data_IF_321866403572
#
_entry.id   IF_321866403572
#
_cell.length_a   1.000
_cell.length_b   1.000
_cell.length_c   1.000
_cell.angle_alpha   90.00
_cell.angle_beta   90.00
_cell.angle_gamma   90.00
#
_symmetry.space_group_name_H-M   'P 1'
#
loop_
_entity.id
_entity.type
_entity.pdbx_description
1 polymer ?
#
# COMPACT_ATOMS: atom_id res chain seq x y z
N UNK A 1 -13.63 -5.92 -57.56
CA UNK A 1 -13.09 -5.10 -56.57
C UNK A 1 -13.10 -4.90 -54.91
N UNK A 2 -12.78 -4.59 -53.98
CA UNK A 2 -12.51 -4.37 -52.94
C UNK A 2 -13.58 -5.93 -52.13
N UNK A 3 -12.50 -6.67 -51.51
CA UNK A 3 -13.25 -7.67 -50.23
C UNK A 3 -13.20 -6.77 -48.40
N UNK A 4 -14.45 -6.86 -48.04
CA UNK A 4 -14.23 -6.29 -46.50
C UNK A 4 -13.52 -7.13 -45.96
N UNK A 5 -12.82 -6.70 -45.16
CA UNK A 5 -12.50 -7.33 -43.61
C UNK A 5 -12.56 -6.88 -42.59
N UNK A 6 -13.65 -7.84 -41.50
CA UNK A 6 -13.68 -7.30 -40.17
C UNK A 6 -12.23 -7.56 -39.43
N UNK A 7 -12.27 -6.47 -38.97
CA UNK A 7 -10.74 -6.14 -37.99
C UNK A 7 -11.16 -5.99 -36.63
N UNK A 8 -10.84 -7.16 -35.67
CA UNK A 8 -10.82 -7.22 -34.30
C UNK A 8 -9.64 -6.33 -33.92
N UNK A 9 -9.50 -5.66 -33.85
CA UNK A 9 -8.86 -4.79 -32.46
C UNK A 9 -9.04 -4.63 -31.27
N UNK A 10 -9.01 -5.70 -30.16
CA UNK A 10 -9.09 -6.33 -28.90
C UNK A 10 -8.33 -4.99 -28.25
N UNK A 11 -8.75 -3.98 -28.12
CA UNK A 11 -8.36 -2.93 -26.94
C UNK A 11 -8.26 -4.25 -25.95
N UNK A 12 -7.13 -4.75 -25.48
CA UNK A 12 -6.55 -5.42 -24.29
C UNK A 12 -6.63 -4.48 -23.30
N UNK A 13 -7.66 -3.48 -22.53
CA UNK A 13 -7.27 -2.96 -21.63
C UNK A 13 -6.87 -3.87 -20.02
N UNK A 14 -5.63 -4.22 -20.24
CA UNK A 14 -4.66 -4.55 -19.47
C UNK A 14 -4.78 -4.20 -17.71
N UNK A 15 -6.26 -4.34 -16.98
CA UNK A 15 -6.34 -3.95 -15.65
C UNK A 15 -5.14 -3.88 -14.65
N UNK A 16 -4.40 -2.65 -15.02
CA UNK A 16 -3.29 -2.19 -14.15
C UNK A 16 -3.61 -2.73 -12.62
N UNK A 17 -3.53 -3.78 -12.04
CA UNK A 17 -3.66 -4.21 -10.72
C UNK A 17 -2.78 -3.17 -10.05
N UNK A 18 -3.35 -2.79 -9.26
CA UNK A 18 -2.81 -1.28 -8.41
C UNK A 18 -1.55 -1.63 -7.72
N UNK A 19 -0.22 -1.35 -7.88
CA UNK A 19 0.99 -2.10 -7.32
C UNK A 19 1.02 -2.14 -5.75
N UNK A 20 -0.01 -3.14 -5.03
CA UNK A 20 -0.19 -3.21 -3.43
C UNK A 20 1.06 -3.04 -3.03
N UNK A 21 2.35 -3.55 -3.34
CA UNK A 21 3.26 -3.69 -2.44
C UNK A 21 3.56 -4.52 -1.93
N UNK A 22 2.84 -5.91 -2.27
CA UNK A 22 3.27 -7.01 -1.62
C UNK A 22 4.41 -8.17 -1.99
N UNK A 23 4.66 -8.16 -3.15
CA UNK A 23 5.54 -8.42 -4.03
C UNK A 23 6.98 -7.55 -4.63
N UNK A 24 7.45 -6.27 -3.41
CA UNK A 24 8.37 -5.26 -4.26
C UNK A 24 9.77 -5.64 -5.18
N UNK A 25 9.79 -5.75 -5.93
CA UNK A 25 10.96 -5.64 -6.56
C UNK A 25 12.18 -4.99 -5.50
N UNK A 26 13.61 -5.58 -5.55
CA UNK A 26 14.46 -4.95 -4.69
C UNK A 26 15.13 -3.59 -5.00
N UNK A 27 14.60 -3.29 -6.73
CA UNK A 27 14.75 -2.10 -6.82
C UNK A 27 14.14 -0.95 -6.35
N UNK A 28 12.17 -1.78 -5.95
CA UNK A 28 11.58 -0.47 -5.41
C UNK A 28 11.63 -0.63 -3.58
N UNK A 29 11.80 -1.46 -3.26
CA UNK A 29 12.39 -1.70 -1.86
C UNK A 29 13.82 -0.49 -0.99
N UNK A 30 14.86 -0.53 -2.33
CA UNK A 30 15.90 0.93 -2.12
C UNK A 30 15.22 2.06 -2.76
N UNK A 31 14.65 1.99 -3.66
CA UNK A 31 13.53 3.77 -4.09
C UNK A 31 12.80 4.19 -2.47
N UNK A 32 12.01 2.69 -1.93
CA UNK A 32 11.35 3.60 -0.91
C UNK A 32 12.37 3.61 0.42
N UNK A 33 12.91 3.46 0.39
CA UNK A 33 14.28 3.42 1.34
C UNK A 33 14.83 4.76 1.20
N UNK A 34 15.57 5.01 0.23
CA UNK A 34 15.93 6.35 -0.21
C UNK A 34 14.94 7.56 0.04
N UNK A 35 13.53 7.44 -0.41
CA UNK A 35 12.39 8.59 -0.89
C UNK A 35 12.63 8.62 0.88
N UNK A 36 12.50 7.77 2.01
CA UNK A 36 12.00 7.85 3.31
C UNK A 36 13.55 8.79 3.87
N UNK A 37 14.51 8.73 3.72
CA UNK A 37 15.22 9.35 4.02
C UNK A 37 15.80 11.07 3.21
N UNK A 38 14.73 11.38 2.42
CA UNK A 38 14.68 12.50 1.99
C UNK A 38 14.41 13.38 2.76
N UNK A 39 14.50 14.97 2.33
CA UNK A 39 14.15 16.55 3.45
C UNK A 39 12.35 15.93 3.24
N UNK A 40 11.58 16.01 3.99
CA UNK A 40 10.20 16.58 4.00
C UNK A 40 9.15 17.29 2.57
N UNK A 41 10.44 18.13 2.08
CA UNK A 41 9.78 18.85 1.20
C UNK A 41 10.17 18.17 -0.36
N UNK A 42 10.96 17.64 0.00
CA UNK A 42 11.39 16.18 -1.14
C UNK A 42 10.41 14.93 -1.12
N UNK A 43 10.10 14.56 -0.30
CA UNK A 43 9.04 13.49 -0.09
C UNK A 43 7.97 13.98 -0.42
N UNK A 44 7.48 14.99 -0.33
CA UNK A 44 5.72 15.70 -0.39
C UNK A 44 5.72 16.02 -2.62
N UNK A 45 6.82 16.52 -3.05
CA UNK A 45 6.98 16.27 -4.28
C UNK A 45 7.62 14.83 -4.73
N UNK A 46 7.29 14.10 -4.25
CA UNK A 46 8.10 12.82 -4.57
C UNK A 46 6.78 11.63 -5.64
N UNK A 47 6.57 11.09 -6.68
CA UNK A 47 5.11 10.34 -6.99
C UNK A 47 4.40 9.28 -6.14
N UNK A 48 5.28 8.91 -5.27
CA UNK A 48 4.73 7.75 -4.50
C UNK A 48 3.51 8.80 -3.34
N UNK A 49 4.37 9.97 -2.82
CA UNK A 49 3.49 10.87 -2.10
C UNK A 49 1.82 10.81 -2.22
N UNK A 50 1.11 11.08 -1.22
CA UNK A 50 -0.31 11.10 -1.24
C UNK A 50 -0.88 11.72 -0.32
N UNK A 51 -1.45 13.27 -1.06
CA UNK A 51 -2.07 14.12 0.04
C UNK A 51 -2.85 13.48 1.33
N UNK A 52 -3.13 14.20 2.62
CA UNK A 52 -3.76 13.10 3.05
C UNK A 52 -4.90 14.51 3.78
N UNK A 53 -6.25 13.72 4.11
CA UNK A 53 -7.19 14.47 3.72
C UNK A 53 -7.57 14.86 5.55
N UNK A 54 -7.00 16.12 6.13
CA UNK A 54 -7.05 16.50 7.25
C UNK A 54 -9.12 16.60 7.58
N UNK A 55 -9.77 16.80 7.07
CA UNK A 55 -11.10 17.02 7.67
C UNK A 55 -11.36 15.36 7.49
N UNK A 56 -10.76 14.37 7.03
CA UNK A 56 -11.37 12.76 7.33
C UNK A 56 -10.41 12.33 9.30
N UNK A 57 -9.29 13.50 9.00
CA UNK A 57 -8.48 13.19 10.43
C UNK A 57 -9.24 13.77 11.44
N UNK A 58 -10.04 14.61 11.45
CA UNK A 58 -10.38 15.52 12.23
C UNK A 58 -10.96 14.73 13.37
N UNK A 59 -11.42 13.45 13.36
CA UNK A 59 -11.79 12.24 14.21
C UNK A 59 -10.77 12.42 15.70
N UNK A 60 -9.73 12.34 15.12
CA UNK A 60 -8.35 12.40 15.60
C UNK A 60 -7.85 13.61 16.94
N UNK A 61 -8.47 13.28 17.53
CA UNK A 61 -7.77 14.36 18.95
C UNK A 61 -6.39 14.03 19.23
N UNK A 62 -4.96 14.04 18.35
CA UNK A 62 -4.00 14.01 18.89
C UNK A 62 -3.08 15.19 19.50
N UNK A 63 -2.98 15.30 20.48
CA UNK A 63 -2.10 16.86 20.78
C UNK A 63 -0.69 17.24 19.84
N UNK A 64 -0.55 16.49 18.93
CA UNK A 64 0.22 16.28 18.00
C UNK A 64 -0.12 17.15 16.52
N UNK A 65 0.93 17.34 15.04
CA UNK A 65 0.60 17.19 13.98
C UNK A 65 -0.13 16.79 13.26
N UNK A 66 -1.46 16.64 12.72
CA UNK A 66 -1.80 15.59 11.29
C UNK A 66 -0.34 15.47 10.32
N UNK A 67 -0.09 14.75 9.62
CA UNK A 67 0.49 14.58 8.72
C UNK A 67 -0.07 14.88 7.70
N UNK A 68 0.59 15.62 6.59
CA UNK A 68 0.45 16.56 5.05
C UNK A 68 0.67 15.65 4.05
N UNK A 69 1.01 14.28 3.82
CA UNK A 69 0.98 13.48 2.77
C UNK A 69 1.81 12.00 3.79
N UNK A 70 1.25 11.04 3.09
CA UNK A 70 2.19 10.24 3.10
C UNK A 70 2.48 9.16 1.69
N UNK A 71 3.54 8.51 2.13
CA UNK A 71 4.92 8.10 1.68
C UNK A 71 4.83 6.36 1.92
N UNK A 72 5.66 5.89 0.65
CA UNK A 72 5.71 4.28 0.57
C UNK A 72 6.80 3.91 1.38
N UNK A 73 6.21 3.50 2.36
CA UNK A 73 7.05 2.94 3.89
C UNK A 73 7.55 1.34 3.82
N UNK A 74 8.90 0.82 3.59
CA UNK A 74 9.40 -0.27 3.26
C UNK A 74 9.22 -0.94 4.57
N UNK A 75 8.80 -2.02 4.87
CA UNK A 75 8.96 -2.47 6.24
C UNK A 75 8.92 -4.36 6.36
N UNK A 76 9.51 -4.90 7.13
CA UNK A 76 9.82 -6.41 7.45
C UNK A 76 9.01 -7.04 8.16
N UNK A 77 8.12 -7.92 8.13
CA UNK A 77 7.28 -8.85 8.33
C UNK A 77 7.64 -9.30 9.64
N UNK A 78 7.12 -8.83 10.95
CA UNK A 78 7.51 -9.87 12.38
C UNK A 78 7.21 -11.29 12.34
N UNK A 79 6.17 -12.08 11.37
CA UNK A 79 6.37 -13.12 11.51
C UNK A 79 6.69 -14.02 10.85
N UNK A 80 7.22 -13.69 9.17
CA UNK A 80 7.07 -14.27 8.35
C UNK A 80 9.10 -13.60 7.70
N UNK A 81 9.44 -12.83 8.20
CA UNK A 81 10.66 -12.28 7.26
C UNK A 81 10.58 -10.94 6.55
N UNK A 82 9.42 -11.44 5.62
CA UNK A 82 9.25 -11.28 4.43
C UNK A 82 9.10 -9.11 4.06
N UNK A 83 10.41 -9.16 3.09
CA UNK A 83 9.73 -7.41 2.82
C UNK A 83 8.88 -7.44 2.11
N UNK A 84 8.24 -6.27 2.78
CA UNK A 84 6.60 -5.60 1.83
C UNK A 84 7.07 -3.60 1.74
N UNK A 85 6.13 -3.55 1.01
CA UNK A 85 6.12 -1.86 1.26
C UNK A 85 4.54 -1.33 1.75
N UNK A 86 4.39 -0.81 2.52
CA UNK A 86 3.41 -0.09 2.95
C UNK A 86 2.80 1.27 2.10
N UNK A 87 2.29 1.02 1.07
CA UNK A 87 2.38 1.94 -0.03
C UNK A 87 1.24 3.10 1.07
N UNK A 88 2.11 4.46 0.05
CA UNK A 88 1.26 5.63 0.53
C UNK A 88 -0.30 5.98 0.80
N UNK A 89 -1.37 4.93 -0.58
CA UNK A 89 -2.98 4.76 -0.62
C UNK A 89 -3.18 4.04 0.18
N UNK A 90 -2.49 2.94 0.76
CA UNK A 90 -2.88 1.94 1.57
C UNK A 90 -3.16 2.38 3.06
N UNK A 91 -1.85 3.58 3.23
CA UNK A 91 -1.73 3.82 4.49
C UNK A 91 -2.96 5.11 4.41
N UNK A 92 -3.17 5.49 3.43
CA UNK A 92 -4.29 6.92 3.14
C UNK A 92 -5.61 6.10 3.74
N UNK A 93 -5.91 5.23 3.10
CA UNK A 93 -6.86 4.53 3.50
C UNK A 93 -7.38 4.09 4.84
N UNK A 94 -6.07 3.19 5.19
CA UNK A 94 -6.56 2.63 6.74
C UNK A 94 -6.34 3.97 7.90
N UNK A 95 -6.03 5.30 7.37
CA UNK A 95 -5.90 6.29 8.90
C UNK A 95 -7.31 7.11 8.74
N UNK A 96 -7.71 7.34 7.18
CA UNK A 96 -8.69 7.83 6.88
C UNK A 96 -10.38 7.53 6.93
N UNK A 97 -9.85 6.44 6.57
CA UNK A 97 -10.87 5.40 6.01
C UNK A 97 -11.78 4.47 7.25
N UNK A 98 -10.79 3.72 7.55
CA UNK A 98 -10.91 2.51 8.63
C UNK A 98 -10.13 3.19 10.28
N UNK A 99 -10.48 4.50 10.08
CA UNK A 99 -10.01 4.99 11.48
C UNK A 99 -8.69 4.78 12.43
N UNK A 100 -8.08 3.98 11.44
CA UNK A 100 -6.68 3.31 12.65
C UNK A 100 -5.98 4.67 13.13
N UNK A 101 -5.06 4.22 14.17
CA UNK A 101 -4.62 5.05 14.73
C UNK A 101 -3.60 5.57 14.22
N UNK A 102 -3.03 6.91 14.54
CA UNK A 102 -2.39 7.70 13.61
C UNK A 102 -0.81 6.88 13.66
N UNK A 103 -0.38 6.63 14.60
CA UNK A 103 1.45 6.30 15.40
C UNK A 103 1.03 4.82 14.66
N UNK A 104 -0.32 4.10 14.23
CA UNK A 104 0.17 2.83 13.79
C UNK A 104 0.96 2.63 12.85
N UNK A 105 1.93 1.34 12.51
CA UNK A 105 2.58 0.83 11.25
C UNK A 105 2.53 -0.09 10.92
N UNK A 106 3.08 -0.62 9.71
CA UNK A 106 2.58 -1.78 9.34
C UNK A 106 3.79 -2.73 9.65
N UNK A 107 3.57 -3.73 10.59
CA UNK A 107 4.54 -4.72 11.09
C UNK A 107 4.46 -6.41 10.75
N UNK A 108 3.30 -6.29 10.09
CA UNK A 108 2.92 -7.92 9.24
C UNK A 108 2.28 -7.69 7.88
N UNK A 109 2.75 -8.40 6.92
CA UNK A 109 2.81 -8.69 5.69
C UNK A 109 1.22 -8.94 5.67
N UNK A 110 0.44 -8.74 4.10
CA UNK A 110 -0.70 -9.11 3.71
C UNK A 110 -1.15 -10.79 3.92
N UNK A 111 0.14 -10.97 3.66
CA UNK A 111 -0.11 -12.79 3.73
C UNK A 111 0.27 -13.72 4.64
N UNK A 112 0.71 -12.89 6.27
CA UNK A 112 0.71 -13.46 7.45
C UNK A 112 -0.81 -12.68 8.14
N UNK A 113 -1.19 -11.12 7.95
CA UNK A 113 -2.54 -10.84 8.39
C UNK A 113 -3.64 -11.79 8.16
N UNK A 114 -4.02 -12.25 6.74
CA UNK A 114 -5.00 -13.00 5.85
C UNK A 114 -4.87 -14.35 7.04
N UNK A 115 -3.74 -15.12 7.01
CA UNK A 115 -3.74 -16.64 7.46
C UNK A 115 -4.29 -16.16 9.03
N UNK A 116 -3.88 -15.10 9.63
CA UNK A 116 -4.16 -15.14 11.01
C UNK A 116 -5.81 -14.73 11.40
N UNK A 117 -6.25 -14.22 10.21
CA UNK A 117 -7.67 -14.31 10.40
C UNK A 117 -8.42 -15.25 10.16
N UNK A 118 -7.82 -16.34 9.20
CA UNK A 118 -8.20 -17.92 9.06
C UNK A 118 -8.39 -18.52 10.11
N UNK A 119 -9.62 -19.21 10.60
CA UNK A 119 -9.24 -20.21 11.86
C UNK A 119 -8.53 -21.20 11.45
N UNK A 120 -7.53 -21.76 12.23
CA UNK A 120 -6.32 -22.83 11.52
C UNK A 120 -7.35 -24.05 11.12
N UNK A 121 -6.99 -24.64 9.87
CA UNK A 121 -7.70 -25.71 9.06
C UNK A 121 -7.86 -26.77 10.10
N UNK A 122 -8.45 -27.13 10.99
CA UNK A 122 -8.92 -28.34 11.73
C UNK A 122 -8.56 -29.52 10.91
N UNK A 123 -7.74 -30.00 11.45
CA UNK A 123 -7.06 -31.36 10.55
C UNK A 123 -8.26 -31.91 11.91
N UNK A 124 -8.93 -33.20 10.96
CA UNK A 124 -10.02 -33.79 11.62
C UNK A 124 -9.27 -35.04 12.00
N UNK A 125 -8.72 -35.27 13.28
CA UNK A 125 -8.39 -36.54 13.99
C UNK A 125 -9.48 -37.58 13.70
N UNK A 126 -9.12 -38.65 12.74
CA UNK A 126 -10.27 -39.57 13.15
C UNK A 126 -10.12 -40.71 13.76
#
# INVERSE_FOLDING_TARGET
MARAGPGPDGSAIMSRSADKGRNPSAKALREAERVQQLHPLQQQQHPSAVPADHARLAHINTYGALPDYYIDQPFICRVCGKREIWKARDQKWYYEQAKGHIDAIAVECHGCRKARKQPPRQEVCG
#
